data_IF_633317304517
#
_entry.id   IF_633317304517
#
_cell.length_a   1.000
_cell.length_b   1.000
_cell.length_c   1.000
_cell.angle_alpha   90.00
_cell.angle_beta   90.00
_cell.angle_gamma   90.00
#
_symmetry.space_group_name_H-M   'P 1'
#
loop_
_entity.id
_entity.type
_entity.pdbx_description
1 polymer ?
#
# COMPACT_ATOMS: atom_id res chain seq x y z
N UNK A 1 3.41 23.10 -14.78
CA UNK A 1 3.48 21.90 -15.26
C UNK A 1 2.74 22.24 -17.05
N UNK A 2 4.31 22.01 -17.59
CA UNK A 2 4.29 22.41 -19.04
C UNK A 2 3.28 21.12 -19.69
N UNK A 3 1.82 21.57 -20.21
CA UNK A 3 1.17 20.80 -20.72
C UNK A 3 2.00 20.05 -22.09
N UNK A 4 1.15 18.38 -21.93
CA UNK A 4 1.86 17.51 -23.10
C UNK A 4 1.50 18.33 -24.33
N UNK A 5 0.40 18.74 -25.01
CA UNK A 5 0.04 19.37 -25.69
C UNK A 5 1.21 20.33 -26.23
N UNK A 6 1.76 21.34 -25.52
CA UNK A 6 2.00 22.53 -25.62
C UNK A 6 4.05 21.91 -26.24
N UNK A 7 4.34 20.52 -25.80
CA UNK A 7 5.56 20.20 -25.91
C UNK A 7 5.19 19.51 -27.72
N UNK A 8 4.34 19.17 -27.68
CA UNK A 8 3.98 18.47 -29.35
C UNK A 8 3.83 19.33 -30.36
N UNK A 9 3.88 20.38 -29.98
CA UNK A 9 3.89 21.46 -31.12
C UNK A 9 5.45 21.99 -31.55
N UNK A 10 6.27 21.31 -30.75
CA UNK A 10 7.82 21.75 -30.92
C UNK A 10 8.51 20.92 -31.30
N UNK A 11 7.63 19.43 -31.08
CA UNK A 11 8.93 18.28 -31.36
C UNK A 11 7.69 16.87 -31.76
N UNK A 12 8.54 16.40 -32.61
CA UNK A 12 7.70 15.26 -33.08
C UNK A 12 6.96 14.73 -32.33
N UNK A 13 5.34 13.98 -31.87
CA UNK A 13 4.72 12.92 -31.22
C UNK A 13 5.74 11.51 -31.18
N UNK A 14 6.27 11.49 -32.26
CA UNK A 14 7.46 9.55 -32.52
C UNK A 14 8.30 10.13 -31.61
N UNK A 15 8.75 11.01 -31.66
CA UNK A 15 10.34 11.30 -30.72
C UNK A 15 10.23 11.24 -29.40
N UNK A 16 8.62 12.01 -28.77
CA UNK A 16 8.66 11.69 -27.07
C UNK A 16 8.08 10.74 -26.70
N UNK A 17 7.55 9.92 -27.64
CA UNK A 17 6.89 8.61 -27.11
C UNK A 17 8.48 7.49 -26.84
N UNK A 18 9.80 7.62 -27.83
CA UNK A 18 10.69 6.68 -28.25
C UNK A 18 11.37 7.29 -27.06
N UNK A 19 11.68 8.58 -26.75
CA UNK A 19 12.56 8.94 -25.56
C UNK A 19 11.96 8.44 -24.26
N UNK A 20 10.57 8.35 -24.34
CA UNK A 20 9.81 8.23 -23.11
C UNK A 20 9.89 6.54 -22.73
N UNK A 21 9.93 5.89 -23.80
CA UNK A 21 9.89 4.75 -23.90
C UNK A 21 11.21 3.94 -23.07
N UNK A 22 11.91 4.47 -24.07
CA UNK A 22 13.52 4.22 -23.82
C UNK A 22 13.93 4.57 -22.07
N UNK A 23 13.38 5.96 -21.87
CA UNK A 23 13.85 6.42 -20.15
C UNK A 23 13.07 5.58 -19.84
N UNK A 24 11.61 4.81 -19.70
CA UNK A 24 11.10 4.26 -18.49
C UNK A 24 11.31 2.79 -18.70
N UNK A 25 11.83 2.21 -20.14
CA UNK A 25 12.49 0.88 -19.88
C UNK A 25 14.21 0.51 -19.27
N UNK A 26 14.21 1.89 -19.35
CA UNK A 26 16.14 1.67 -18.78
C UNK A 26 15.94 1.92 -17.10
N UNK A 27 14.50 2.85 -16.58
CA UNK A 27 14.57 2.66 -15.21
C UNK A 27 13.59 1.46 -14.82
N UNK A 28 12.99 0.41 -15.36
CA UNK A 28 12.58 -0.42 -14.79
C UNK A 28 13.56 -1.81 -15.23
N UNK A 29 15.07 -1.28 -15.79
CA UNK A 29 16.15 -2.20 -16.47
C UNK A 29 17.30 -1.94 -14.79
N UNK A 30 17.38 -0.85 -14.83
CA UNK A 30 18.28 -0.29 -13.45
C UNK A 30 17.71 -0.59 -12.10
N UNK A 31 16.57 -1.03 -12.10
CA UNK A 31 15.72 -1.59 -10.74
C UNK A 31 15.71 -2.83 -10.96
N UNK A 32 15.49 -3.77 -11.84
CA UNK A 32 16.26 -5.08 -12.17
C UNK A 32 17.73 -5.66 -11.44
N UNK A 33 18.62 -4.88 -12.20
CA UNK A 33 19.87 -4.77 -12.09
C UNK A 33 20.02 -4.85 -10.71
N UNK A 34 19.52 -3.72 -10.13
CA UNK A 34 20.15 -3.35 -8.38
C UNK A 34 20.31 -4.57 -7.46
N UNK A 35 18.77 -5.28 -7.88
CA UNK A 35 17.91 -6.45 -7.21
C UNK A 35 19.22 -7.79 -7.30
N UNK A 36 19.81 -7.56 -8.53
CA UNK A 36 20.43 -8.90 -8.99
C UNK A 36 21.95 -8.65 -8.56
N UNK A 37 22.14 -7.99 -8.10
CA UNK A 37 23.62 -7.07 -7.49
C UNK A 37 23.59 -7.41 -6.14
N UNK A 38 22.25 -7.42 -5.29
CA UNK A 38 21.91 -7.88 -4.31
C UNK A 38 22.36 -9.07 -3.52
N UNK A 39 21.89 -10.08 -4.49
CA UNK A 39 21.78 -11.83 -4.51
C UNK A 39 23.41 -12.06 -4.52
N UNK A 40 24.08 -11.89 -4.09
CA UNK A 40 25.77 -12.36 -3.45
C UNK A 40 25.73 -13.80 -4.70
N UNK A 41 26.29 -14.40 -5.75
CA UNK A 41 26.19 -15.89 -6.19
C UNK A 41 25.81 -16.12 -7.41
N UNK A 42 24.79 -15.49 -7.96
CA UNK A 42 24.41 -15.66 -9.17
C UNK A 42 25.05 -15.26 -10.31
N UNK A 43 26.02 -15.81 -11.07
CA UNK A 43 26.93 -15.25 -11.87
C UNK A 43 26.05 -15.51 -13.64
N UNK A 44 24.68 -15.55 -13.90
CA UNK A 44 23.88 -15.88 -14.70
C UNK A 44 23.15 -14.58 -14.62
N UNK A 45 23.35 -13.39 -14.93
CA UNK A 45 22.21 -11.97 -14.99
C UNK A 45 21.66 -12.17 -16.06
N UNK A 46 20.00 -13.05 -16.25
CA UNK A 46 19.74 -12.54 -17.59
C UNK A 46 18.86 -11.28 -17.43
N UNK A 47 18.63 -10.09 -18.38
CA UNK A 47 17.98 -9.26 -17.71
C UNK A 47 18.53 -7.39 -17.56
N UNK A 48 20.06 -7.54 -18.11
CA UNK A 48 20.73 -5.93 -17.53
C UNK A 48 19.69 -4.56 -17.83
N UNK A 49 20.20 -3.60 -17.36
CA UNK A 49 19.58 -2.51 -17.68
C UNK A 49 19.75 -2.03 -19.27
N UNK A 50 20.27 -2.93 -20.25
CA UNK A 50 20.23 -2.52 -21.81
C UNK A 50 19.59 -3.45 -22.11
N UNK A 51 19.43 -4.85 -21.52
CA UNK A 51 18.35 -5.64 -21.88
C UNK A 51 17.03 -5.42 -21.90
N UNK A 52 16.52 -4.59 -21.03
CA UNK A 52 15.30 -4.10 -20.47
C UNK A 52 15.06 -2.94 -21.21
N UNK A 53 15.92 -2.41 -21.86
CA UNK A 53 16.03 -0.87 -23.18
C UNK A 53 15.62 -0.99 -24.23
N UNK A 54 16.93 -1.93 -24.41
CA UNK A 54 16.46 -2.67 -25.65
C UNK A 54 15.20 -3.40 -25.96
N UNK A 55 14.33 -4.30 -25.02
CA UNK A 55 13.13 -5.07 -25.14
C UNK A 55 12.39 -3.28 -25.47
N UNK A 56 12.09 -2.19 -24.75
CA UNK A 56 11.42 -1.76 -25.10
C UNK A 56 11.12 -0.83 -26.27
N UNK A 57 12.71 -1.00 -26.26
CA UNK A 57 12.95 -0.25 -28.21
C UNK A 57 12.55 -1.08 -29.18
N UNK A 58 12.28 -2.13 -28.97
CA UNK A 58 12.06 -3.52 -29.92
C UNK A 58 10.41 -2.82 -30.31
N UNK A 59 9.87 -3.20 -28.61
CA UNK A 59 8.43 -3.28 -28.61
C UNK A 59 8.26 -1.33 -29.66
N UNK A 60 8.69 -0.90 -29.13
CA UNK A 60 8.19 0.77 -29.83
C UNK A 60 8.65 0.75 -31.30
N UNK A 61 9.38 -0.17 -32.14
CA UNK A 61 9.82 -0.02 -33.47
C UNK A 61 8.62 -1.38 -34.15
N UNK A 62 8.48 -1.94 -33.69
CA UNK A 62 7.27 -3.15 -34.09
C UNK A 62 6.07 -2.33 -33.97
N UNK A 63 5.76 -1.61 -32.93
CA UNK A 63 4.60 -0.74 -32.72
C UNK A 63 4.17 0.28 -33.72
N UNK A 64 5.68 0.73 -34.26
CA UNK A 64 5.17 2.70 -34.99
C UNK A 64 5.14 1.61 -36.37
N UNK A 65 5.69 0.40 -36.78
CA UNK A 65 5.26 -0.17 -38.27
C UNK A 65 4.12 -0.75 -38.58
N UNK A 66 3.22 -1.24 -37.92
CA UNK A 66 2.28 -1.16 -37.76
C UNK A 66 0.64 -0.83 -36.65
N UNK A 67 1.29 0.12 -36.56
CA UNK A 67 -0.09 0.57 -35.83
C UNK A 67 -1.67 0.50 -35.39
N UNK A 68 -2.10 0.03 -36.46
CA UNK A 68 -3.31 -0.69 -36.74
C UNK A 68 -3.94 -1.77 -36.38
N UNK A 69 -3.22 -2.63 -37.05
CA UNK A 69 -3.28 -4.11 -36.75
C UNK A 69 -2.53 -4.68 -36.11
N UNK A 70 -1.29 -3.87 -35.39
CA UNK A 70 0.16 -4.57 -34.56
C UNK A 70 0.03 -5.54 -34.59
N UNK A 71 -0.06 -6.81 -35.70
CA UNK A 71 0.52 -7.29 -36.30
C UNK A 71 1.97 -8.48 -35.94
N UNK A 72 2.76 -6.79 -36.30
CA UNK A 72 4.29 -7.16 -36.12
C UNK A 72 4.61 -7.13 -34.55
N UNK A 73 3.90 -6.35 -33.73
CA UNK A 73 4.06 -6.12 -32.56
C UNK A 73 3.52 -7.30 -31.77
N UNK A 74 2.26 -7.77 -31.93
CA UNK A 74 2.12 -9.45 -31.52
C UNK A 74 2.88 -10.67 -31.98
N UNK A 75 3.35 -10.84 -33.06
CA UNK A 75 4.23 -11.54 -33.26
C UNK A 75 5.92 -11.29 -32.64
N UNK A 76 6.32 -10.08 -33.01
CA UNK A 76 7.31 -9.65 -31.78
C UNK A 76 7.16 -9.87 -30.43
N UNK A 77 6.23 -9.58 -29.87
CA UNK A 77 6.07 -10.32 -28.35
C UNK A 77 5.97 -11.96 -28.09
N UNK A 78 5.41 -12.56 -29.12
CA UNK A 78 5.42 -13.75 -29.17
C UNK A 78 6.73 -14.53 -28.96
N UNK A 79 8.17 -13.87 -29.92
CA UNK A 79 9.05 -14.16 -30.42
C UNK A 79 9.73 -14.10 -29.45
N UNK A 80 9.46 -13.05 -28.47
CA UNK A 80 10.49 -12.61 -27.40
C UNK A 80 9.63 -13.31 -26.04
N UNK A 81 8.48 -13.48 -25.88
CA UNK A 81 7.68 -14.42 -25.00
C UNK A 81 8.39 -15.90 -25.16
N UNK A 82 8.49 -16.79 -26.30
CA UNK A 82 9.11 -17.60 -26.35
C UNK A 82 10.99 -17.51 -26.22
N UNK A 83 11.38 -17.01 -26.31
CA UNK A 83 12.77 -16.39 -26.02
C UNK A 83 13.32 -16.72 -24.59
N UNK A 84 12.27 -15.86 -23.87
CA UNK A 84 12.25 -15.43 -22.56
C UNK A 84 11.66 -17.13 -21.56
N UNK A 85 10.74 -17.85 -22.44
CA UNK A 85 10.42 -18.94 -21.75
C UNK A 85 11.56 -20.15 -22.16
N UNK A 86 12.23 -20.45 -23.56
CA UNK A 86 13.23 -21.11 -23.42
C UNK A 86 14.40 -20.87 -22.47
N UNK A 87 14.38 -19.46 -22.21
CA UNK A 87 16.08 -19.42 -21.10
C UNK A 87 15.66 -18.88 -19.85
N UNK A 88 14.14 -18.94 -19.49
CA UNK A 88 13.29 -19.97 -18.18
C UNK A 88 13.64 -20.98 -18.18
N UNK A 89 13.63 -22.27 -19.12
CA UNK A 89 13.58 -23.77 -18.96
C UNK A 89 14.96 -23.76 -18.67
N UNK A 90 16.21 -23.29 -19.35
CA UNK A 90 17.33 -23.42 -19.25
C UNK A 90 18.28 -23.19 -17.28
N UNK A 91 17.53 -22.22 -17.53
CA UNK A 91 17.88 -21.61 -15.94
C UNK A 91 17.04 -22.63 -14.88
N UNK A 92 15.78 -23.02 -15.13
CA UNK A 92 15.54 -23.87 -14.06
C UNK A 92 15.84 -24.96 -14.10
N UNK A 93 16.04 -25.67 -15.43
CA UNK A 93 17.08 -27.13 -15.57
C UNK A 93 18.54 -27.28 -14.83
N UNK A 94 19.61 -26.21 -15.01
CA UNK A 94 20.45 -26.21 -14.62
C UNK A 94 20.79 -25.59 -13.35
N UNK A 95 20.03 -24.54 -13.01
CA UNK A 95 20.48 -23.78 -11.51
C UNK A 95 19.03 -23.65 -10.92
N UNK A 96 18.09 -24.36 -10.77
CA UNK A 96 17.13 -24.52 -9.94
C UNK A 96 16.25 -23.05 -9.57
N UNK A 97 16.70 -22.15 -10.01
CA UNK A 97 16.14 -20.90 -9.87
C UNK A 97 14.68 -20.71 -10.42
N UNK A 98 14.02 -20.67 -9.65
CA UNK A 98 12.74 -20.24 -9.81
C UNK A 98 12.27 -18.67 -9.69
N UNK A 99 11.80 -17.97 -10.76
CA UNK A 99 11.52 -17.00 -10.89
C UNK A 99 10.69 -16.46 -12.22
N UNK A 100 9.37 -16.32 -12.22
CA UNK A 100 8.71 -15.61 -13.39
C UNK A 100 8.65 -14.41 -13.87
N UNK A 101 8.90 -13.23 -11.97
CA UNK A 101 8.55 -11.75 -12.38
C UNK A 101 9.63 -11.39 -12.86
N UNK A 102 10.59 -11.67 -13.54
CA UNK A 102 11.64 -10.99 -14.68
C UNK A 102 10.82 -11.32 -15.88
N UNK A 103 10.64 -12.06 -16.34
CA UNK A 103 9.80 -12.11 -17.53
C UNK A 103 8.69 -11.34 -17.84
N UNK A 104 8.14 -11.39 -16.83
CA UNK A 104 6.64 -10.57 -16.63
C UNK A 104 6.79 -9.03 -17.11
N UNK A 105 8.03 -8.53 -16.16
CA UNK A 105 8.28 -7.31 -16.17
C UNK A 105 8.90 -6.90 -17.81
N UNK A 106 9.66 -7.93 -18.46
CA UNK A 106 10.20 -7.97 -19.54
C UNK A 106 9.30 -7.38 -20.38
N UNK A 107 7.82 -8.43 -20.62
CA UNK A 107 6.72 -8.30 -21.41
C UNK A 107 5.96 -7.07 -20.78
N UNK A 108 5.96 -6.77 -19.50
CA UNK A 108 5.34 -5.04 -18.98
C UNK A 108 6.36 -4.32 -19.99
N UNK A 109 7.44 -3.93 -19.80
CA UNK A 109 8.28 -3.37 -20.54
C UNK A 109 8.08 -3.36 -22.15
N UNK A 110 7.92 -4.46 -22.79
CA UNK A 110 7.68 -4.62 -24.20
C UNK A 110 6.02 -3.89 -24.36
N UNK A 111 5.52 -3.90 -23.88
CA UNK A 111 4.24 -3.29 -23.90
C UNK A 111 4.33 -1.69 -23.61
N UNK A 112 5.35 -1.25 -23.08
CA UNK A 112 4.98 0.44 -22.83
C UNK A 112 5.02 1.36 -23.67
N UNK A 113 5.58 0.46 -25.44
CA UNK A 113 4.96 1.33 -26.68
C UNK A 113 3.86 1.86 -26.63
N UNK A 114 2.94 1.06 -26.69
CA UNK A 114 1.60 0.84 -27.33
C UNK A 114 0.57 1.53 -25.63
N UNK A 115 1.31 1.51 -25.07
CA UNK A 115 0.58 2.07 -23.42
C UNK A 115 1.49 3.83 -23.40
N UNK A 116 2.45 3.96 -23.72
CA UNK A 116 2.93 5.18 -23.71
C UNK A 116 2.36 6.21 -25.07
N UNK A 117 2.25 5.35 -26.10
CA UNK A 117 1.52 6.20 -27.59
C UNK A 117 0.13 6.17 -27.33
N UNK A 118 -0.64 5.33 -26.45
CA UNK A 118 -2.46 5.66 -26.42
C UNK A 118 -3.09 5.57 -25.55
N UNK A 119 -2.31 5.69 -24.00
CA UNK A 119 -3.01 5.90 -22.68
C UNK A 119 -2.26 7.44 -22.30
N UNK A 120 -3.31 8.13 -21.56
CA UNK A 120 -3.00 9.21 -20.87
C UNK A 120 -1.89 9.22 -20.09
N UNK A 121 -0.67 10.41 -19.39
CA UNK A 121 0.57 10.24 -19.11
C UNK A 121 0.35 9.64 -17.56
N UNK A 122 -0.80 9.46 -16.76
CA UNK A 122 -1.18 9.46 -15.47
C UNK A 122 -0.75 7.67 -15.68
N UNK A 123 -1.14 7.65 -16.63
CA UNK A 123 -1.95 5.95 -16.50
C UNK A 123 -0.13 5.04 -16.80
N UNK A 124 0.74 5.33 -18.24
CA UNK A 124 1.87 4.84 -18.19
C UNK A 124 3.11 5.47 -17.35
N UNK A 125 3.14 6.47 -16.11
CA UNK A 125 3.59 6.84 -15.02
C UNK A 125 2.89 6.10 -14.15
N UNK A 126 1.81 5.61 -13.63
CA UNK A 126 1.12 4.72 -12.59
C UNK A 126 1.65 3.11 -13.03
N UNK A 127 1.69 2.60 -14.01
CA UNK A 127 2.31 1.10 -14.53
C UNK A 127 4.14 1.35 -14.46
N UNK A 128 4.66 2.14 -14.37
CA UNK A 128 6.25 2.32 -13.78
C UNK A 128 6.26 2.06 -12.58
N UNK A 129 5.53 3.50 -11.91
CA UNK A 129 5.77 3.54 -10.42
C UNK A 129 5.46 2.33 -9.72
N UNK A 130 4.35 1.40 -10.08
CA UNK A 130 3.83 -0.03 -9.72
C UNK A 130 4.85 -0.85 -10.09
N UNK A 131 5.76 -1.03 -11.43
CA UNK A 131 6.73 -2.27 -11.46
C UNK A 131 7.93 -1.55 -10.72
N UNK A 132 8.02 -0.49 -10.55
CA UNK A 132 9.64 -0.24 -9.44
C UNK A 132 9.18 -0.50 -8.11
N UNK A 133 7.72 -0.12 -7.62
CA UNK A 133 7.45 -0.63 -6.24
C UNK A 133 7.66 -1.68 -5.85
N UNK A 134 6.85 -2.65 -6.77
CA UNK A 134 6.72 -3.95 -6.25
C UNK A 134 8.02 -4.41 -6.57
N UNK A 135 8.82 -4.00 -7.56
CA UNK A 135 10.28 -4.80 -7.15
C UNK A 135 11.29 -4.33 -6.20
N UNK A 136 11.43 -3.24 -6.15
CA UNK A 136 12.05 -3.21 -4.65
C UNK A 136 11.43 -3.44 -3.23
N UNK A 137 10.36 -3.05 -3.18
CA UNK A 137 9.59 -3.87 -2.00
C UNK A 137 9.15 -5.12 -1.58
N UNK A 138 10.22 -6.02 -2.98
CA UNK A 138 10.11 -7.50 -2.71
C UNK A 138 10.55 -8.34 -1.39
N UNK A 139 11.36 -7.71 -1.20
CA UNK A 139 12.31 -8.33 0.01
C UNK A 139 11.56 -7.97 1.35
N UNK A 140 10.88 -6.28 1.29
CA UNK A 140 10.14 -6.04 2.63
C UNK A 140 8.79 -7.12 2.67
N UNK A 141 8.17 -7.42 1.32
CA UNK A 141 7.07 -8.17 1.35
C UNK A 141 7.55 -9.14 1.50
N UNK A 142 8.53 -10.43 1.44
CA UNK A 142 8.75 -11.54 2.08
C UNK A 142 9.24 -11.47 3.33
N UNK A 143 9.94 -10.76 4.17
CA UNK A 143 10.45 -10.53 5.47
C UNK A 143 8.70 -10.16 6.10
N UNK A 144 8.07 -9.62 5.87
CA UNK A 144 7.00 -9.11 6.37
C UNK A 144 6.00 -10.53 6.42
N UNK A 145 5.75 -11.22 4.96
CA UNK A 145 5.07 -12.20 4.84
C UNK A 145 5.88 -13.47 6.16
N UNK A 146 6.89 -13.39 5.93
CA UNK A 146 7.97 -14.75 6.95
C UNK A 146 7.45 -13.99 8.32
N UNK A 147 7.30 -13.22 9.20
CA UNK A 147 7.32 -12.70 10.12
C UNK A 147 5.35 -12.58 10.43
N UNK A 148 4.63 -12.76 9.33
CA UNK A 148 3.09 -12.97 9.96
C UNK A 148 3.01 -14.68 10.37
N UNK A 149 1.99 -14.26 11.36
CA UNK A 149 1.44 -15.88 11.89
C UNK A 149 0.45 -16.17 11.02
N UNK A 150 0.45 -17.74 11.12
CA UNK A 150 -0.66 -18.52 9.91
C UNK A 150 -2.62 -17.42 10.65
N UNK A 151 -2.42 -17.62 12.22
CA UNK A 151 -3.69 -16.99 12.45
C UNK A 151 -4.08 -15.33 12.23
N UNK A 152 -2.87 -14.92 11.75
CA UNK A 152 -3.22 -13.13 11.37
C UNK A 152 -3.37 -13.47 9.88
N UNK A 153 -2.96 -14.12 9.41
CA UNK A 153 -3.25 -14.27 7.84
C UNK A 153 -4.76 -15.02 7.64
N UNK A 154 -5.10 -16.15 8.53
CA UNK A 154 -6.42 -16.09 8.37
C UNK A 154 -7.64 -15.21 9.10
N UNK A 155 -6.98 -13.92 10.23
CA UNK A 155 -7.81 -13.43 10.62
C UNK A 155 -8.13 -12.03 9.38
N UNK A 156 -6.87 -11.32 8.92
CA UNK A 156 -6.93 -10.42 7.63
C UNK A 156 -7.63 -11.28 6.40
N UNK A 157 -7.86 -12.66 6.61
CA UNK A 157 -9.03 -13.37 5.12
C UNK A 157 -10.43 -13.51 5.73
N UNK A 158 -10.54 -13.73 7.16
CA UNK A 158 -12.09 -13.58 7.46
C UNK A 158 -12.36 -12.29 7.64
N UNK A 159 -11.71 -10.88 7.68
CA UNK A 159 -11.91 -9.39 7.68
C UNK A 159 -12.15 -9.20 6.16
N UNK A 160 -11.00 -9.92 5.17
CA UNK A 160 -11.98 -9.45 3.81
C UNK A 160 -13.01 -10.09 3.07
N UNK A 161 -13.03 -11.19 3.87
CA UNK A 161 -14.43 -12.23 3.03
C UNK A 161 -15.77 -10.90 4.18
N UNK A 162 -16.27 -10.60 4.85
CA UNK A 162 -16.89 -10.07 5.99
C UNK A 162 -17.00 -8.51 5.39
N UNK A 163 -15.41 -7.39 5.04
CA UNK A 163 -16.22 -6.42 4.34
C UNK A 163 -15.99 -6.66 2.85
N UNK A 164 -15.40 -7.59 2.09
CA UNK A 164 -15.55 -7.40 0.60
C UNK A 164 -16.39 -8.48 -0.22
N UNK A 165 -17.22 -9.33 0.41
CA UNK A 165 -18.13 -10.00 0.32
C UNK A 165 -19.37 -9.91 1.24
N UNK A 166 -19.79 -9.54 2.64
CA UNK A 166 -21.13 -9.52 2.53
C UNK A 166 -21.30 -8.10 2.38
N UNK A 167 -20.52 -7.39 3.12
CA UNK A 167 -20.83 -5.42 2.57
C UNK A 167 -21.64 -5.07 1.10
N UNK A 168 -21.33 -5.78 0.58
CA UNK A 168 -21.88 -5.37 -0.73
C UNK A 168 -22.86 -5.90 -1.53
N UNK A 169 -23.11 -7.27 -0.76
CA UNK A 169 -24.68 -8.12 -0.69
C UNK A 169 -25.68 -7.90 -0.09
N UNK A 170 -25.32 -6.46 1.45
CA UNK A 170 -26.57 -5.63 2.17
C UNK A 170 -27.55 -5.09 1.67
N UNK A 171 -29.04 -4.94 1.64
CA UNK A 171 -29.33 -3.37 1.06
C UNK A 171 -29.40 -2.56 1.56
N UNK A 172 -29.32 -1.65 0.65
CA UNK A 172 -29.42 -0.01 1.20
C UNK A 172 -30.94 0.37 1.31
N UNK A 173 -32.17 -0.64 1.90
CA UNK A 173 -32.94 -0.29 1.94
C UNK A 173 -33.45 0.22 3.49
N UNK A 174 -34.02 1.12 4.13
CA UNK A 174 -34.44 1.17 5.39
C UNK A 174 -34.89 0.69 6.60
N UNK A 175 -34.44 -0.02 7.64
CA UNK A 175 -34.72 -1.00 8.52
C UNK A 175 -36.52 -0.61 8.97
N UNK A 176 -35.90 1.47 9.43
CA UNK A 176 -37.46 1.35 10.02
C UNK A 176 -38.20 2.83 9.21
N UNK A 177 -38.90 3.07 8.77
CA UNK A 177 -39.66 3.87 7.78
C UNK A 177 -38.99 5.42 8.10
N UNK A 178 -39.17 6.07 9.63
CA UNK A 178 -38.68 7.40 9.58
C UNK A 178 -37.16 7.69 10.30
N UNK A 179 -36.09 6.32 9.96
CA UNK A 179 -34.90 6.33 10.63
C UNK A 179 -33.98 6.39 9.17
N UNK A 180 -32.89 7.18 9.07
CA UNK A 180 -31.93 6.31 7.72
C UNK A 180 -30.75 5.56 8.28
N UNK A 181 -31.43 4.24 8.69
CA UNK A 181 -30.76 2.86 9.15
C UNK A 181 -30.98 1.64 8.33
N UNK A 182 -29.88 1.64 7.66
CA UNK A 182 -30.44 0.40 6.63
C UNK A 182 -29.34 -0.58 7.18
N UNK A 183 -29.37 -2.01 6.88
CA UNK A 183 -28.61 -2.94 7.10
C UNK A 183 -26.81 -2.84 6.68
N UNK A 184 -26.92 -2.44 5.12
CA UNK A 184 -25.65 -1.83 4.87
C UNK A 184 -24.84 -0.63 5.46
N UNK A 185 -25.33 -0.01 6.24
CA UNK A 185 -24.83 1.29 7.15
C UNK A 185 -24.00 0.66 8.48
N UNK A 186 -25.17 -0.02 9.07
CA UNK A 186 -24.95 -0.88 10.77
C UNK A 186 -23.20 -2.03 10.00
N UNK A 187 -23.51 -2.84 9.25
CA UNK A 187 -22.26 -3.34 8.86
C UNK A 187 -20.97 -2.39 8.00
N UNK A 188 -21.24 -1.48 7.25
CA UNK A 188 -20.20 -0.71 6.78
C UNK A 188 -19.37 -0.23 8.25
N UNK A 189 -20.36 0.74 9.36
CA UNK A 189 -19.75 0.29 11.04
C UNK A 189 -18.62 -0.52 11.55
N UNK A 190 -19.52 -1.73 11.43
CA UNK A 190 -18.75 -2.91 12.07
C UNK A 190 -17.27 -3.05 11.39
N UNK A 191 -17.44 -3.17 9.93
CA UNK A 191 -16.37 -3.16 9.14
C UNK A 191 -15.53 -1.71 9.52
N UNK A 192 -15.93 -0.70 9.46
CA UNK A 192 -14.93 0.28 9.73
C UNK A 192 -14.03 0.35 10.90
N UNK A 193 -14.64 0.07 11.73
CA UNK A 193 -14.48 0.00 13.26
C UNK A 193 -13.06 -1.41 13.55
N UNK A 194 -13.79 -2.27 12.98
CA UNK A 194 -12.91 -3.33 12.87
C UNK A 194 -11.85 -3.41 12.61
N UNK A 195 -11.41 -2.58 10.86
CA UNK A 195 -10.42 -2.22 9.95
C UNK A 195 -9.32 -1.37 10.79
N UNK A 196 -9.76 -0.14 11.33
CA UNK A 196 -8.80 0.66 12.31
C UNK A 196 -8.62 -0.07 13.32
N UNK A 197 -9.18 -1.27 13.92
CA UNK A 197 -8.93 -1.95 15.15
C UNK A 197 -7.35 -2.91 14.42
N UNK A 198 -8.01 -3.81 13.69
CA UNK A 198 -6.88 -4.42 13.08
C UNK A 198 -5.89 -3.70 12.48
N UNK A 199 -6.02 -3.18 11.82
CA UNK A 199 -4.85 -1.99 11.27
C UNK A 199 -3.39 -1.44 12.23
N UNK A 200 -4.34 -0.76 13.56
CA UNK A 200 -3.75 -0.38 14.76
C UNK A 200 -2.94 -1.71 15.32
N UNK A 201 -3.35 -3.03 15.48
CA UNK A 201 -2.60 -3.99 15.47
C UNK A 201 -1.58 -4.56 14.99
N UNK A 202 -1.76 -4.68 13.69
CA UNK A 202 -0.39 -4.69 12.69
C UNK A 202 0.67 -3.96 13.20
N UNK A 203 0.09 -2.22 12.97
CA UNK A 203 0.97 -1.69 13.11
C UNK A 203 1.96 -1.71 14.54
N UNK A 204 0.87 -1.73 15.73
CA UNK A 204 1.67 -2.25 16.96
C UNK A 204 2.87 -3.23 16.67
N UNK A 205 2.72 -4.45 16.47
CA UNK A 205 3.04 -5.60 16.27
C UNK A 205 4.67 -5.62 15.30
N UNK A 206 4.13 -5.01 14.31
CA UNK A 206 5.15 -5.08 12.87
C UNK A 206 6.18 -4.08 13.16
N UNK A 207 5.94 -2.59 13.00
CA UNK A 207 6.08 -1.10 12.58
C UNK A 207 6.94 -0.46 14.18
N UNK A 208 5.40 -1.01 15.23
CA UNK A 208 6.30 0.02 16.70
C UNK A 208 5.84 -1.13 18.13
N UNK A 209 6.68 -2.27 17.51
CA UNK A 209 6.87 -3.23 18.95
C UNK A 209 7.76 -2.84 19.87
N UNK A 210 8.81 -2.21 19.40
CA UNK A 210 9.66 -1.96 20.57
C UNK A 210 9.35 -0.17 21.24
N UNK A 211 8.58 -0.01 20.87
CA UNK A 211 8.16 1.54 21.03
C UNK A 211 7.47 1.87 22.39
N UNK A 212 8.21 3.01 22.70
CA UNK A 212 7.93 3.28 24.45
C UNK A 212 6.37 3.22 24.81
N UNK A 213 6.10 3.15 26.15
CA UNK A 213 5.37 3.64 26.62
C UNK A 213 4.09 4.42 25.55
N UNK A 214 4.35 5.53 25.76
CA UNK A 214 3.40 6.55 25.24
C UNK A 214 3.04 6.24 23.78
N UNK A 215 3.96 5.80 23.15
CA UNK A 215 3.48 5.41 21.58
C UNK A 215 2.64 4.25 22.24
N UNK A 216 2.82 3.16 22.97
CA UNK A 216 1.96 2.13 22.92
C UNK A 216 0.52 2.62 23.81
N UNK A 217 1.34 3.47 24.00
CA UNK A 217 -0.54 4.21 24.42
C UNK A 217 -1.66 4.84 23.01
N UNK A 218 -1.07 5.47 22.61
CA UNK A 218 -1.30 5.77 21.30
C UNK A 218 -2.19 4.65 20.35
N UNK A 219 -1.14 3.60 20.08
CA UNK A 219 -1.62 2.66 18.74
C UNK A 219 -2.25 1.49 19.96
N UNK A 220 -2.36 1.76 21.20
CA UNK A 220 -3.38 1.22 21.74
C UNK A 220 -4.57 1.70 21.74
N UNK A 221 -4.72 2.69 22.35
CA UNK A 221 -5.72 3.55 22.19
C UNK A 221 -6.74 3.46 20.99
N UNK A 222 -5.88 3.19 19.63
CA UNK A 222 -6.64 3.60 18.24
C UNK A 222 -7.17 1.76 18.01
N UNK A 223 -6.71 0.99 18.68
CA UNK A 223 -7.19 -0.23 19.13
C UNK A 223 -7.67 -1.18 19.79
N UNK A 224 -7.93 -0.28 21.05
CA UNK A 224 -9.07 -0.34 22.39
C UNK A 224 -8.58 0.21 23.21
N UNK A 225 -9.07 1.71 23.36
CA UNK A 225 -9.07 2.57 24.60
C UNK A 225 -9.02 1.35 26.15
N UNK A 226 -10.38 0.82 26.45
CA UNK A 226 -10.61 0.12 27.41
C UNK A 226 -9.42 -0.89 27.73
N UNK A 227 -9.45 -1.56 26.69
CA UNK A 227 -8.03 -2.86 27.33
C UNK A 227 -6.84 -2.27 27.48
N UNK A 228 -6.24 -1.21 26.40
CA UNK A 228 -4.51 -0.77 26.56
C UNK A 228 -5.07 -0.01 28.04
N UNK A 229 -5.73 0.70 28.35
CA UNK A 229 -5.99 1.42 30.00
C UNK A 229 -5.82 0.45 30.98
N UNK A 230 -6.50 -0.66 30.89
CA UNK A 230 -6.68 -1.74 31.71
C UNK A 230 -5.01 -2.49 32.11
N UNK A 231 -4.80 -2.50 30.97
CA UNK A 231 -3.09 -3.09 30.57
C UNK A 231 -2.12 -2.06 31.17
N UNK A 232 -2.08 -0.45 31.03
CA UNK A 232 -1.41 0.21 31.19
C UNK A 232 -1.42 0.55 32.76
N UNK A 233 -2.52 0.23 33.25
CA UNK A 233 -3.08 1.10 34.99
C UNK A 233 -2.34 -0.20 35.90
N UNK A 234 -2.72 -1.78 35.25
CA UNK A 234 -1.43 -2.85 35.83
C UNK A 234 -0.38 -3.00 35.60
N UNK A 235 0.58 -2.11 34.98
CA UNK A 235 1.72 -1.98 34.77
C UNK A 235 2.20 -1.13 35.50
N UNK A 236 1.43 -0.30 35.51
CA UNK A 236 1.86 1.61 36.57
C UNK A 236 1.96 1.05 37.92
N UNK A 237 0.71 0.18 38.71
CA UNK A 237 1.17 -0.40 40.01
C UNK A 237 2.46 -1.07 40.68
N UNK A 238 3.11 -1.71 39.28
CA UNK A 238 4.55 -2.37 39.99
C UNK A 238 5.56 -1.32 39.33
N UNK A 239 5.65 -0.05 38.77
CA UNK A 239 6.30 0.65 38.20
C UNK A 239 6.95 1.42 39.23
N UNK A 240 8.08 2.31 38.63
CA UNK A 240 8.72 3.76 39.89
C UNK A 240 8.06 4.45 39.33
N UNK A 241 7.96 5.70 40.76
CA UNK A 241 7.22 6.83 40.92
C UNK A 241 7.30 7.63 39.26
N UNK A 242 8.59 7.24 38.49
CA UNK A 242 8.94 8.19 37.28
C UNK A 242 7.85 7.25 36.11
N UNK A 243 8.07 6.36 35.91
CA UNK A 243 7.60 5.32 35.27
C UNK A 243 6.19 5.12 35.15
N UNK A 244 5.36 5.73 36.66
CA UNK A 244 3.90 5.95 36.58
C UNK A 244 3.39 6.59 35.97
N UNK A 245 4.24 8.14 36.09
CA UNK A 245 3.40 8.90 35.45
C UNK A 245 3.61 9.16 33.46
N UNK A 246 4.51 7.74 33.20
CA UNK A 246 4.27 7.84 31.87
C UNK A 246 3.41 6.64 31.29
N UNK A 247 3.25 6.08 32.53
CA UNK A 247 1.88 5.11 32.33
C UNK A 247 0.60 6.18 32.16
N UNK A 248 0.51 6.89 33.16
CA UNK A 248 -0.78 7.81 32.82
C UNK A 248 -0.98 8.56 31.96
N UNK A 249 0.12 9.23 31.13
CA UNK A 249 0.46 9.79 30.16
C UNK A 249 -0.04 8.89 29.05
N UNK A 250 0.52 8.12 29.25
CA UNK A 250 0.34 6.46 27.95
C UNK A 250 -1.52 6.52 28.16
N UNK A 251 -1.92 6.34 29.04
CA UNK A 251 -3.60 6.18 29.26
C UNK A 251 -4.46 6.98 28.58
N UNK A 252 -3.97 8.54 29.21
CA UNK A 252 -4.61 9.86 28.42
C UNK A 252 -4.35 9.63 27.21
N UNK A 253 -3.08 9.27 26.42
CA UNK A 253 -3.38 9.51 25.34
C UNK A 253 -4.62 8.35 24.57
N UNK A 254 -4.19 7.38 25.30
CA UNK A 254 -5.38 5.96 24.75
C UNK A 254 -6.43 6.61 24.74
N UNK A 255 -7.38 7.29 25.74
CA UNK A 255 -8.64 8.66 25.37
C UNK A 255 -8.77 9.11 24.55
N UNK A 256 -7.30 9.93 24.42
CA UNK A 256 -7.75 11.17 23.47
C UNK A 256 -8.06 10.31 22.28
N UNK A 257 -6.81 8.87 21.70
CA UNK A 257 -7.34 8.29 20.55
C UNK A 257 -8.59 7.95 20.45
N UNK A 258 -9.61 7.29 21.19
CA UNK A 258 -10.71 7.21 20.69
C UNK A 258 -11.46 8.29 20.52
N UNK A 259 -11.53 8.82 21.15
CA UNK A 259 -12.46 10.48 20.75
C UNK A 259 -11.89 10.61 18.78
N UNK A 260 -10.70 10.95 18.78
CA UNK A 260 -9.98 10.81 16.92
C UNK A 260 -10.89 9.61 16.81
N UNK A 261 -10.93 8.13 16.67
CA UNK A 261 -11.59 7.43 16.20
C UNK A 261 -12.75 7.40 15.81
N UNK A 262 -13.69 8.14 16.99
CA UNK A 262 -15.13 8.84 17.76
C UNK A 262 -15.28 9.22 15.54
N UNK A 263 -14.47 10.97 15.55
CA UNK A 263 -14.08 11.97 14.55
C UNK A 263 -14.28 11.44 13.18
N UNK A 264 -13.23 9.69 13.26
CA UNK A 264 -13.06 9.57 11.45
C UNK A 264 -14.59 8.61 11.69
N UNK A 265 -14.99 7.98 12.44
CA UNK A 265 -16.35 7.51 11.91
C UNK A 265 -17.76 8.18 11.96
N UNK A 266 -17.53 9.24 12.38
CA UNK A 266 -18.77 10.30 12.35
C UNK A 266 -18.31 10.76 10.56
N UNK A 267 -17.45 11.07 10.12
CA UNK A 267 -16.94 11.85 9.24
C UNK A 267 -17.14 10.84 7.95
N UNK A 268 -16.99 9.32 7.86
CA UNK A 268 -17.60 8.68 7.10
C UNK A 268 -18.63 8.06 6.98
N UNK A 269 -19.96 8.30 8.27
CA UNK A 269 -21.27 8.22 7.75
C UNK A 269 -21.63 9.45 7.73
N UNK A 270 -21.56 10.63 7.99
CA UNK A 270 -22.39 12.11 7.94
C UNK A 270 -21.23 13.09 8.12
N UNK A 271 -20.91 13.63 6.55
CA UNK A 271 -20.45 15.40 6.85
C UNK A 271 -21.18 16.05 7.75
N UNK A 272 -22.30 15.99 7.59
CA UNK A 272 -23.37 17.06 8.67
C UNK A 272 -22.57 17.29 10.04
N UNK A 273 -22.98 15.77 10.48
CA UNK A 273 -23.12 15.43 11.86
C UNK A 273 -21.85 15.61 12.08
N UNK A 274 -20.70 15.63 11.61
CA UNK A 274 -19.31 15.77 11.54
C UNK A 274 -18.87 17.38 12.15
N UNK A 275 -19.56 18.01 11.29
CA UNK A 275 -19.45 19.46 11.00
C UNK A 275 -19.68 20.27 12.42
N UNK A 276 -21.12 19.40 12.93
CA UNK A 276 -21.64 19.80 13.75
C UNK A 276 -20.83 19.61 15.26
N UNK A 277 -20.47 18.31 15.58
CA UNK A 277 -19.42 17.62 16.46
C UNK A 277 -18.50 18.14 16.63
N UNK A 278 -17.82 17.83 16.10
CA UNK A 278 -16.24 17.85 16.08
C UNK A 278 -15.68 19.01 16.44
N UNK A 279 -16.04 20.39 16.83
CA UNK A 279 -15.30 20.90 18.11
C UNK A 279 -15.62 20.39 19.25
N UNK A 280 -16.39 19.97 19.66
CA UNK A 280 -16.77 18.94 20.95
C UNK A 280 -15.49 17.95 21.40
N UNK A 281 -15.83 17.52 20.51
CA UNK A 281 -14.54 16.11 20.59
C UNK A 281 -13.72 16.04 20.47
N UNK A 282 -13.11 17.18 19.54
CA UNK A 282 -11.56 17.49 19.36
C UNK A 282 -11.39 18.50 21.01
N UNK A 283 -12.22 19.32 21.54
CA UNK A 283 -12.13 19.94 22.51
C UNK A 283 -11.90 18.67 23.98
N UNK A 284 -12.63 17.58 23.72
CA UNK A 284 -12.25 16.67 24.51
C UNK A 284 -10.55 15.65 24.42
N UNK A 285 -10.80 15.67 23.13
CA UNK A 285 -9.21 15.29 22.95
C UNK A 285 -8.11 15.98 23.30
N UNK A 286 -8.59 17.06 22.97
CA UNK A 286 -7.22 18.45 23.41
C UNK A 286 -7.17 18.39 25.38
N UNK A 287 -8.14 18.12 25.68
CA UNK A 287 -8.49 18.25 26.97
C UNK A 287 -8.21 17.03 27.87
N UNK A 288 -7.94 16.02 27.38
CA UNK A 288 -7.08 14.96 27.59
C UNK A 288 -6.02 14.88 27.57
N UNK A 289 -5.40 15.82 26.58
CA UNK A 289 -3.75 16.21 26.58
C UNK A 289 -3.32 16.89 27.04
N UNK A 290 -3.87 18.05 27.64
CA UNK A 290 -3.50 18.92 28.80
C UNK A 290 -3.43 18.29 30.51
N UNK A 291 -4.08 17.30 30.35
CA UNK A 291 -3.77 16.83 31.52
C UNK A 291 -2.48 15.75 31.84
N UNK A 292 -2.39 15.57 30.44
CA UNK A 292 -0.87 14.79 30.58
C UNK A 292 0.22 16.25 31.15
N UNK A 293 0.29 17.61 30.47
CA UNK A 293 1.22 18.19 31.24
C UNK A 293 1.07 18.70 32.52
N UNK A 294 -0.23 18.69 33.69
CA UNK A 294 -0.25 18.69 34.66
C UNK A 294 0.26 17.82 35.62
N UNK A 295 1.86 17.32 36.63
CA UNK A 295 1.39 16.52 37.22
C UNK A 295 0.80 16.95 38.25
N UNK A 296 -0.05 15.99 38.84
CA UNK A 296 -0.71 15.71 40.23
C UNK A 296 0.27 16.12 40.64
N UNK A 297 0.42 17.99 41.49
CA UNK A 297 0.80 17.87 42.68
C UNK A 297 -0.51 17.72 43.77
N UNK A 298 -0.33 16.07 44.39
CA UNK A 298 -0.68 15.86 45.43
C UNK A 298 -0.02 16.10 46.22
N UNK A 299 0.36 17.24 47.45
CA UNK A 299 1.06 16.87 48.21
C UNK A 299 0.24 16.08 49.67
#
# INVERSE_FOLDING_TARGET
>A
CMDMEQLYSYVPRELVTFVLVTLFSLLIGLSQRRISLKREGETTLFGTDRTFTFIGILGYLLYILDPTDMRLFMGGGAVLGLLLGLNYYVKQSQFHVFGVTTIIIALITYCMAPIVATQPSWFYVMVVVTVLLLTELKHTFTEFAQRMKNDEMITLAKFLAISGIILPMLPHKNLIPDINLTPYSIWLATVVVSGISYLSYLLKRYVFHESGTLVSGIIGGLYSSTATISVLARKSRKASEQEATDYVAAMLLAVSMMFLRFMILILIFSREIFLSIYPYLLTMAVLSLIHISEPTRRT
#
